data_IF_526345678074
#
_entry.id   IF_526345678074
#
_cell.length_a   1.000
_cell.length_b   1.000
_cell.length_c   1.000
_cell.angle_alpha   90.00
_cell.angle_beta   90.00
_cell.angle_gamma   90.00
#
_symmetry.space_group_name_H-M   'P 1'
#
loop_
_entity.id
_entity.type
_entity.pdbx_description
1 polymer ?
#
# COMPACT_ATOMS: atom_id res chain seq x y z
N UNK A 1 8.61 5.45 -4.93
CA UNK A 1 9.37 4.24 -4.92
C UNK A 1 9.71 4.20 -5.92
N UNK A 2 11.14 4.07 -6.73
CA UNK A 2 11.78 3.23 -7.44
C UNK A 2 11.04 1.63 -7.62
N UNK A 3 10.21 0.95 -7.93
CA UNK A 3 9.64 -0.15 -8.65
C UNK A 3 10.16 -0.94 -9.59
N UNK A 4 11.51 -0.30 -10.67
CA UNK A 4 12.35 -0.96 -11.37
C UNK A 4 13.38 -1.60 -11.42
N UNK A 5 13.90 -1.74 -10.13
CA UNK A 5 15.03 -2.48 -9.47
C UNK A 5 14.23 -3.58 -9.30
N UNK A 6 14.85 -4.90 -10.05
CA UNK A 6 14.28 -6.54 -9.72
C UNK A 6 14.59 -6.64 -7.89
N UNK A 7 16.05 -6.21 -8.03
CA UNK A 7 16.40 -6.27 -6.58
C UNK A 7 15.49 -5.69 -4.91
N UNK A 8 15.16 -4.78 -5.30
CA UNK A 8 14.29 -3.68 -4.46
C UNK A 8 12.77 -4.89 -4.58
N UNK A 9 12.40 -5.17 -5.60
CA UNK A 9 11.08 -5.99 -5.89
C UNK A 9 11.10 -7.25 -5.03
N UNK A 10 12.19 -7.91 -4.97
CA UNK A 10 12.46 -9.29 -4.34
C UNK A 10 12.70 -9.18 -2.79
N UNK A 11 13.27 -7.83 -2.09
CA UNK A 11 13.41 -7.42 -0.71
C UNK A 11 11.85 -6.99 -0.21
N UNK A 12 11.13 -6.63 -1.32
CA UNK A 12 9.46 -6.15 -0.63
C UNK A 12 9.06 -6.74 0.27
N UNK A 13 8.73 -7.94 0.58
CA UNK A 13 8.05 -9.35 1.06
C UNK A 13 8.15 -9.22 2.45
N UNK A 14 10.07 -9.43 2.31
CA UNK A 14 10.84 -9.58 3.34
C UNK A 14 10.62 -7.77 4.48
N UNK A 15 10.29 -6.56 3.69
CA UNK A 15 10.50 -5.38 4.17
C UNK A 15 9.06 -5.18 4.69
N UNK A 16 7.75 -6.15 4.31
CA UNK A 16 6.38 -5.67 4.34
C UNK A 16 5.95 -7.20 4.39
N UNK A 17 6.41 -7.78 5.66
CA UNK A 17 5.54 -9.42 5.75
C UNK A 17 4.17 -9.32 5.93
N UNK A 18 3.60 -10.07 5.56
CA UNK A 18 2.10 -10.73 6.66
C UNK A 18 2.16 -9.74 7.70
N UNK A 19 1.07 -9.10 8.02
CA UNK A 19 0.96 -8.45 9.46
C UNK A 19 -0.35 -8.60 9.82
N UNK A 20 -0.99 -7.79 10.91
CA UNK A 20 -2.16 -7.52 11.21
C UNK A 20 -3.29 -6.80 9.94
N UNK A 21 -2.43 -6.01 9.55
CA UNK A 21 -3.25 -5.35 8.27
C UNK A 21 -3.60 -6.04 7.14
N UNK A 22 -2.89 -6.96 7.28
CA UNK A 22 -3.18 -8.08 5.97
C UNK A 22 -4.31 -9.41 6.37
N UNK A 23 -4.45 -9.28 8.00
CA UNK A 23 -5.64 -10.38 8.65
C UNK A 23 -6.67 -9.18 8.87
N UNK A 24 -6.55 -7.58 8.58
CA UNK A 24 -7.93 -7.16 8.67
C UNK A 24 -8.53 -7.10 7.98
N UNK A 25 -7.84 -6.95 6.34
CA UNK A 25 -8.58 -7.03 5.30
C UNK A 25 -8.81 -8.09 4.88
N UNK A 26 -8.19 -8.86 5.08
CA UNK A 26 -9.19 -10.97 4.77
C UNK A 26 -10.33 -11.07 5.58
N UNK A 27 -10.41 -10.44 6.91
CA UNK A 27 -11.37 -10.37 7.69
C UNK A 27 -12.82 -9.48 7.14
N UNK A 28 -12.44 -8.33 6.84
CA UNK A 28 -13.55 -7.92 6.08
C UNK A 28 -14.00 -8.20 4.68
N UNK A 29 -12.96 -9.32 3.42
CA UNK A 29 -13.19 -9.72 2.32
C UNK A 29 -13.93 -11.36 2.69
N UNK A 30 -14.60 -11.49 4.22
CA UNK A 30 -14.96 -13.03 4.44
C UNK A 30 -16.11 -13.37 3.52
N UNK A 31 -17.21 -12.56 3.52
CA UNK A 31 -18.33 -12.63 2.62
C UNK A 31 -18.03 -11.77 1.63
N UNK A 32 -17.01 -11.29 0.94
CA UNK A 32 -16.72 -11.07 -0.71
C UNK A 32 -16.33 -11.73 -1.42
N UNK A 33 -17.44 -12.14 -2.98
CA UNK A 33 -17.23 -12.84 -3.66
C UNK A 33 -16.23 -12.42 -5.02
N UNK A 34 -16.36 -11.25 -5.09
CA UNK A 34 -15.52 -10.56 -5.85
C UNK A 34 -15.00 -9.45 -5.29
N UNK A 35 -13.16 -9.47 -4.98
CA UNK A 35 -12.42 -8.55 -5.08
C UNK A 35 -11.36 -7.67 -5.58
N UNK A 36 -11.18 -6.50 -5.83
CA UNK A 36 -10.36 -5.29 -6.39
C UNK A 36 -9.51 -5.36 -5.24
N UNK A 37 -8.42 -5.46 -5.76
CA UNK A 37 -7.15 -4.87 -5.03
C UNK A 37 -6.22 -3.67 -6.14
N UNK A 38 -6.87 -2.67 -5.39
CA UNK A 38 -5.85 -1.10 -6.40
C UNK A 38 -4.44 -0.68 -5.34
N UNK A 39 -3.65 -0.78 -6.46
CA UNK A 39 -2.02 -1.00 -6.12
C UNK A 39 -1.47 -2.27 -4.92
N UNK A 40 -1.92 -3.31 -5.77
CA UNK A 40 -1.38 -4.45 -5.02
C UNK A 40 -0.22 -5.47 -5.25
N UNK A 41 1.18 -4.35 -5.63
CA UNK A 41 2.31 -4.69 -5.52
C UNK A 41 2.55 -6.07 -5.81
N UNK A 42 3.30 -6.62 -5.17
CA UNK A 42 3.17 -7.94 -4.99
C UNK A 42 2.59 -9.01 -4.83
N UNK A 43 1.44 -8.66 -4.69
CA UNK A 43 0.21 -9.71 -4.85
C UNK A 43 -0.05 -10.19 -3.51
N UNK A 44 0.53 -9.66 -2.23
CA UNK A 44 0.28 -10.53 -1.33
C UNK A 44 -0.90 -10.39 -0.33
N UNK A 45 -1.68 -10.21 -0.64
CA UNK A 45 -3.21 -9.52 0.08
C UNK A 45 -4.12 -10.40 -1.32
N UNK A 46 -3.77 -10.09 -2.74
CA UNK A 46 -4.89 -10.66 -3.75
C UNK A 46 -4.65 -12.22 -3.73
N UNK A 47 -2.63 -12.71 -3.89
CA UNK A 47 -2.99 -14.20 -3.77
C UNK A 47 -3.78 -15.00 -2.69
N UNK A 48 -3.40 -14.73 -1.48
CA UNK A 48 -4.05 -15.13 -0.35
C UNK A 48 -5.46 -14.99 -0.03
N UNK A 49 -6.35 -13.90 -1.15
CA UNK A 49 -8.31 -13.92 -1.22
C UNK A 49 -8.13 -15.03 -2.02
N UNK A 50 -7.52 -14.95 -3.15
CA UNK A 50 -7.77 -16.10 -4.26
C UNK A 50 -7.55 -17.22 -4.02
N UNK A 51 -6.56 -17.96 -2.86
CA UNK A 51 -6.25 -19.27 -2.06
C UNK A 51 -7.79 -19.31 -0.93
N UNK A 52 -8.94 -18.24 -0.87
CA UNK A 52 -9.50 -18.23 -0.19
C UNK A 52 -10.99 -18.75 -0.44
N UNK A 53 -10.70 -18.45 -2.31
CA UNK A 53 -11.88 -18.77 -3.52
C UNK A 53 -12.13 -17.56 -3.34
N UNK A 54 -11.92 -16.47 -3.02
CA UNK A 54 -12.40 -14.96 -3.58
C UNK A 54 -12.07 -14.90 -5.60
N UNK A 55 -12.83 -14.01 -5.82
CA UNK A 55 -13.06 -13.71 -7.60
C UNK A 55 -11.69 -12.35 -7.20
N UNK A 56 -10.37 -12.29 -7.49
CA UNK A 56 -9.80 -11.26 -7.48
C UNK A 56 -9.35 -10.62 -8.75
N UNK A 57 -9.40 -9.28 -8.59
CA UNK A 57 -8.58 -8.54 -9.34
C UNK A 57 -7.60 -7.55 -8.94
N UNK A 58 -6.12 -7.86 -9.40
CA UNK A 58 -5.16 -7.10 -8.57
C UNK A 58 -4.43 -6.14 -9.93
N UNK A 59 -4.24 -4.44 -9.44
CA UNK A 59 -4.25 -3.77 -10.34
C UNK A 59 -2.98 -3.22 -9.96
N UNK A 60 -1.99 -3.05 -10.58
CA UNK A 60 -0.72 -1.99 -10.10
C UNK A 60 -0.04 -1.49 -11.49
N UNK A 61 0.80 -0.39 -11.61
CA UNK A 61 1.21 0.36 -12.15
C UNK A 61 3.14 -0.60 -13.05
N UNK A 62 3.09 -1.35 -12.35
CA UNK A 62 4.60 -1.45 -11.98
C UNK A 62 4.51 -2.96 -12.45
N UNK A 63 4.86 -3.24 -13.93
CA UNK A 63 5.21 -4.70 -14.51
C UNK A 63 6.02 -5.36 -13.42
N UNK A 64 7.22 -5.08 -12.82
CA UNK A 64 8.25 -5.74 -12.50
C UNK A 64 7.31 -6.40 -10.68
N UNK A 65 6.25 -5.82 -10.01
CA UNK A 65 6.00 -6.13 -8.97
C UNK A 65 4.63 -6.75 -9.63
N UNK A 66 3.75 -6.79 -10.82
CA UNK A 66 2.64 -7.80 -11.13
C UNK A 66 3.85 -9.11 -11.71
N UNK A 67 4.61 -9.20 -12.10
CA UNK A 67 6.09 -10.22 -12.41
C UNK A 67 5.89 -11.17 -11.14
N UNK A 68 6.32 -10.41 -9.65
CA UNK A 68 6.52 -11.19 -8.84
C UNK A 68 5.22 -11.62 -8.43
N UNK A 69 4.01 -10.67 -9.01
CA UNK A 69 2.45 -11.45 -7.81
C UNK A 69 1.89 -12.50 -8.76
N UNK A 70 2.17 -12.56 -10.10
CA UNK A 70 1.98 -13.54 -11.17
C UNK A 70 2.82 -15.09 -10.60
N UNK A 71 3.64 -15.08 -9.85
CA UNK A 71 4.42 -16.09 -9.89
C UNK A 71 4.35 -17.08 -8.45
N UNK A 72 3.55 -15.76 -7.62
CA UNK A 72 3.24 -16.37 -6.01
C UNK A 72 2.52 -17.65 -5.98
N UNK A 73 2.13 -18.15 -5.40
CA UNK A 73 1.35 -19.30 -5.46
C UNK A 73 -0.15 -18.75 -5.27
N UNK A 74 -1.21 -19.05 -6.19
CA UNK A 74 -2.21 -18.70 -6.43
C UNK A 74 -2.60 -17.55 -7.27
N UNK A 75 -0.92 -16.85 -7.84
CA UNK A 75 -0.81 -16.22 -8.55
C UNK A 75 -1.84 -16.17 -10.23
N UNK A 76 -2.01 -17.72 -10.33
CA UNK A 76 -2.62 -18.22 -11.64
C UNK A 76 -3.76 -18.17 -11.65
N UNK A 77 -4.35 -17.81 -9.84
CA UNK A 77 -5.93 -17.52 -10.29
C UNK A 77 -6.55 -16.19 -10.01
N UNK A 78 -5.49 -15.29 -10.20
CA UNK A 78 -6.05 -14.15 -9.60
C UNK A 78 -5.96 -12.82 -11.39
N UNK A 79 -6.28 -12.15 -11.79
CA UNK A 79 -6.37 -11.35 -12.86
C UNK A 79 -5.96 -10.08 -12.84
N UNK A 80 -4.74 -10.03 -13.15
CA UNK A 80 -3.81 -9.21 -12.84
C UNK A 80 -4.00 -8.07 -13.81
N UNK A 81 -3.90 -6.69 -13.81
CA UNK A 81 -4.12 -5.61 -14.71
C UNK A 81 -3.04 -4.52 -14.57
N UNK A 82 -1.90 -4.78 -15.70
CA UNK A 82 -1.19 -3.33 -15.47
C UNK A 82 -2.06 -2.30 -15.67
N UNK A 83 -1.71 -1.62 -14.88
CA UNK A 83 -1.97 0.32 -14.84
C UNK A 83 -2.48 0.58 -13.31
N UNK A 84 -3.57 1.46 -13.58
CA UNK A 84 -4.00 2.65 -12.00
C UNK A 84 -5.74 2.01 -12.11
N UNK A 85 -6.32 3.78 -11.27
CA UNK A 85 -7.26 4.06 -11.23
C UNK A 85 -8.52 3.84 -12.43
N UNK A 86 -7.68 4.21 -13.15
CA UNK A 86 -8.37 4.37 -14.64
C UNK A 86 -8.39 2.67 -15.12
N UNK A 87 -8.09 2.05 -14.48
CA UNK A 87 -8.41 0.57 -15.19
C UNK A 87 -9.92 -0.41 -14.48
N UNK A 88 -10.26 0.41 -13.05
CA UNK A 88 -11.89 0.18 -12.58
C UNK A 88 -12.47 0.12 -13.41
N UNK A 89 -13.36 1.03 -14.52
CA UNK A 89 -14.18 0.85 -15.28
C UNK A 89 -14.53 -0.93 -15.84
N UNK A 90 -12.89 -1.71 -15.88
CA UNK A 90 -13.56 -2.63 -16.70
C UNK A 90 -13.25 -4.03 -15.40
N UNK A 91 -13.08 -3.78 -14.51
CA UNK A 91 -12.82 -4.89 -13.56
C UNK A 91 -14.44 -5.58 -12.94
N UNK A 92 -15.45 -4.87 -13.05
CA UNK A 92 -16.86 -5.16 -12.74
C UNK A 92 -17.41 -5.14 -11.32
N UNK A 93 -18.17 -5.56 -11.48
CA UNK A 93 -18.78 -4.84 -10.07
C UNK A 93 -18.41 -5.82 -8.91
N UNK A 94 -17.51 -4.92 -8.09
CA UNK A 94 -16.80 -5.60 -6.81
C UNK A 94 -17.81 -5.58 -5.87
N UNK A 95 -17.25 -6.57 -4.73
CA UNK A 95 -18.05 -6.84 -3.82
C UNK A 95 -17.29 -5.52 -2.76
N UNK A 96 -16.04 -5.96 -3.26
CA UNK A 96 -14.86 -4.90 -1.99
C UNK A 96 -13.51 -4.71 -3.00
N UNK A 97 -13.20 -3.26 -2.60
CA UNK A 97 -12.35 -3.26 -3.39
C UNK A 97 -11.35 -2.59 -2.58
N UNK A 98 -10.22 -2.82 -2.44
CA UNK A 98 -9.29 -2.18 -1.24
C UNK A 98 -7.88 -1.51 -2.00
N UNK A 99 -7.53 -0.69 -0.87
CA UNK A 99 -5.69 0.23 -1.33
C UNK A 99 -4.79 -0.29 0.08
N UNK A 100 -4.35 -1.48 -0.11
CA UNK A 100 -3.54 -1.55 0.77
C UNK A 100 -1.86 -1.01 0.86
N UNK A 101 -1.17 -0.89 2.03
CA UNK A 101 0.03 -0.36 1.66
C UNK A 101 0.42 0.99 1.80
N UNK A 102 -0.86 1.57 2.48
CA UNK A 102 -1.02 3.24 2.23
C UNK A 102 -0.90 3.71 0.71
N UNK A 103 -1.69 2.76 0.06
CA UNK A 103 -1.77 3.38 -1.64
C UNK A 103 -2.09 4.76 -1.44
N UNK A 104 -3.09 4.97 -1.19
CA UNK A 104 -3.74 6.43 -0.46
C UNK A 104 -3.05 7.61 -0.66
N UNK A 105 -1.87 7.29 0.14
CA UNK A 105 -0.77 8.55 0.29
C UNK A 105 0.29 8.45 -0.71
N UNK A 106 0.17 7.88 -1.90
CA UNK A 106 1.14 7.77 -3.11
C UNK A 106 0.22 8.41 -4.15
N UNK A 107 -0.88 9.09 -4.04
CA UNK A 107 -1.88 10.35 -4.84
C UNK A 107 -1.49 11.50 -3.99
N UNK A 108 -0.33 12.21 -4.37
CA UNK A 108 0.30 13.49 -4.36
C UNK A 108 -0.65 14.79 -4.62
N UNK A 109 -1.71 14.52 -5.40
CA UNK A 109 -2.48 15.10 -5.99
C UNK A 109 -4.18 14.97 -5.26
N UNK A 110 -5.20 16.29 -4.48
CA UNK A 110 -5.74 15.46 -3.98
C UNK A 110 -6.98 15.49 -5.13
N UNK A 111 -7.14 16.29 -6.68
CA UNK A 111 -7.96 15.72 -7.23
C UNK A 111 -7.88 14.47 -8.37
N UNK A 112 -6.61 13.64 -7.82
CA UNK A 112 -6.21 12.75 -8.65
C UNK A 112 -6.75 11.53 -7.34
N UNK A 113 -6.45 11.62 -5.94
CA UNK A 113 -7.36 10.47 -5.32
C UNK A 113 -8.75 10.43 -4.93
N UNK A 114 -9.04 12.04 -5.10
CA UNK A 114 -10.64 12.11 -5.66
C UNK A 114 -11.42 11.46 -6.44
N UNK A 115 -10.81 11.67 -7.94
CA UNK A 115 -10.78 10.60 -9.16
C UNK A 115 -11.36 9.15 -9.46
N UNK A 116 -9.81 9.07 -7.92
CA UNK A 116 -9.75 7.41 -7.78
C UNK A 116 -10.91 7.11 -6.74
N UNK A 117 -11.19 7.66 -5.97
CA UNK A 117 -12.48 7.43 -4.93
C UNK A 117 -14.05 7.20 -5.93
N UNK A 118 -13.78 8.21 -6.95
CA UNK A 118 -14.98 8.14 -7.59
C UNK A 118 -15.33 7.37 -8.22
N UNK A 119 -14.04 6.60 -9.15
CA UNK A 119 -14.04 5.78 -10.09
C UNK A 119 -14.48 4.54 -9.12
N UNK A 120 -13.91 4.05 -7.54
CA UNK A 120 -14.17 3.31 -6.88
C UNK A 120 -15.43 2.96 -6.59
N UNK A 121 -15.93 4.08 -6.35
CA UNK A 121 -17.19 3.87 -5.97
C UNK A 121 -18.38 3.19 -7.07
N UNK A 122 -17.87 3.62 -8.42
CA UNK A 122 -18.58 2.94 -9.39
C UNK A 122 -18.36 1.64 -10.10
N UNK A 123 -16.86 1.00 -9.70
CA UNK A 123 -16.71 -0.23 -9.60
C UNK A 123 -17.14 -0.74 -8.07
N UNK A 124 -17.48 -0.40 -7.37
CA UNK A 124 -18.09 -1.17 -6.28
C UNK A 124 -19.78 -1.61 -6.74
N UNK A 125 -20.41 -2.68 -6.77
CA UNK A 125 -22.07 -2.88 -6.70
C UNK A 125 -22.98 -2.30 -5.57
N UNK A 126 -23.65 -1.69 -6.30
CA UNK A 126 -25.26 -1.17 -4.53
C UNK A 126 -24.70 -2.28 -3.47
N UNK A 127 -24.71 -1.71 -2.39
CA UNK A 127 -24.15 -2.14 -0.73
C UNK A 127 -21.88 -2.87 -0.83
N UNK A 128 -21.96 -2.84 -1.95
CA UNK A 128 -20.36 -3.25 -1.90
C UNK A 128 -19.67 -1.80 -0.90
N UNK A 129 -18.31 -2.27 -0.77
CA UNK A 129 -17.56 -1.37 0.04
C UNK A 129 -16.39 -1.22 -0.43
N UNK A 130 -16.08 0.33 -0.44
CA UNK A 130 -14.02 0.64 -0.45
C UNK A 130 -13.57 0.44 0.87
N UNK A 131 -12.18 0.18 0.96
CA UNK A 131 -11.69 0.20 1.79
C UNK A 131 -10.17 0.69 1.81
N UNK A 132 -9.59 1.33 2.57
CA UNK A 132 -8.20 2.12 2.42
C UNK A 132 -7.41 2.70 3.92
N UNK A 133 -5.94 2.00 4.32
CA UNK A 133 -5.62 3.00 4.83
C UNK A 133 -5.00 4.22 4.80
N UNK A 134 -4.66 5.29 5.56
CA UNK A 134 -3.91 6.41 5.21
C UNK A 134 -2.91 6.70 6.79
N UNK A 135 -1.75 6.57 6.64
CA UNK A 135 -1.03 7.02 8.33
C UNK A 135 -1.73 8.58 8.61
N UNK A 136 -1.83 8.33 10.05
CA UNK A 136 -2.19 9.39 10.91
C UNK A 136 -1.55 11.01 10.77
N UNK A 137 -1.84 12.01 10.03
CA UNK A 137 -0.74 12.86 10.24
C UNK A 137 -0.53 13.18 11.68
N UNK A 138 -1.42 13.50 12.11
CA UNK A 138 -0.85 13.54 13.68
C UNK A 138 0.04 12.89 14.94
N UNK A 139 0.22 11.69 14.07
CA UNK A 139 1.32 10.52 14.62
C UNK A 139 2.67 11.06 13.88
N UNK A 140 2.75 11.94 13.36
CA UNK A 140 4.00 12.44 12.50
C UNK A 140 5.39 11.59 12.32
N UNK A 141 4.42 10.44 11.39
CA UNK A 141 5.50 9.56 11.63
C UNK A 141 7.07 9.80 10.62
N UNK A 142 6.66 10.59 9.85
CA UNK A 142 7.73 11.08 8.58
C UNK A 142 9.18 11.89 9.69
N UNK A 143 8.74 12.16 10.95
CA UNK A 143 9.57 12.63 11.96
C UNK A 143 10.80 10.82 12.42
N UNK A 144 10.17 9.88 12.31
CA UNK A 144 11.00 8.37 12.35
C UNK A 144 11.77 8.27 11.33
N UNK A 145 11.67 8.69 10.23
CA UNK A 145 12.30 8.19 9.05
C UNK A 145 13.59 8.83 8.85
N UNK A 146 14.55 9.11 9.88
CA UNK A 146 16.04 8.84 10.03
C UNK A 146 16.49 7.91 10.05
N UNK A 147 18.15 7.86 9.44
CA UNK A 147 18.60 6.96 9.88
C UNK A 147 18.54 5.82 11.24
N UNK A 148 18.64 6.67 12.06
CA UNK A 148 18.87 6.24 13.55
C UNK A 148 17.45 5.52 14.25
N UNK A 149 16.44 6.05 13.56
CA UNK A 149 15.42 5.43 14.00
C UNK A 149 14.38 4.49 13.16
N UNK A 150 15.09 4.41 11.59
CA UNK A 150 14.64 3.63 10.60
C UNK A 150 15.66 2.40 10.03
N UNK A 151 16.53 2.53 10.62
CA UNK A 151 17.65 1.21 10.55
C UNK A 151 17.55 0.18 10.91
N UNK A 152 17.47 -0.89 9.66
CA UNK A 152 17.35 -1.99 9.88
C UNK A 152 17.77 -3.18 9.42
N UNK A 153 18.30 -4.21 9.76
CA UNK A 153 18.56 -5.43 8.66
C UNK A 153 17.96 -6.70 8.71
N UNK A 154 17.83 -6.79 6.80
CA UNK A 154 16.89 -7.91 6.54
C UNK A 154 18.08 -9.13 5.85
N UNK A 155 17.73 -9.70 5.35
CA UNK A 155 18.35 -11.24 4.73
C UNK A 155 17.06 -11.23 2.86
N UNK A 156 18.23 -10.81 2.05
CA UNK A 156 17.86 -10.61 1.01
C UNK A 156 17.07 -12.61 0.31
N UNK A 157 16.52 -12.43 -0.56
CA UNK A 157 16.20 -13.85 -0.70
C UNK A 157 17.49 -14.78 -1.31
N UNK A 158 18.61 -13.86 -1.79
CA UNK A 158 19.57 -14.77 -2.29
C UNK A 158 20.89 -14.98 -0.83
N UNK A 159 19.95 -15.04 -0.03
CA UNK A 159 20.60 -14.86 1.59
C UNK A 159 22.08 -13.77 2.09
N UNK A 160 21.74 -12.62 1.08
CA UNK A 160 22.82 -11.41 1.50
C UNK A 160 22.23 -10.75 2.61
N UNK A 161 22.67 -10.43 4.05
CA UNK A 161 22.27 -8.79 4.89
C UNK A 161 22.12 -7.70 3.97
N UNK A 162 21.23 -7.41 3.92
CA UNK A 162 21.18 -5.91 3.55
C UNK A 162 20.56 -4.93 4.46
N UNK A 163 20.94 -3.86 4.87
CA UNK A 163 20.98 -2.48 5.66
C UNK A 163 20.00 -1.93 5.05
N UNK A 164 18.53 -1.72 5.70
CA UNK A 164 17.90 -0.36 5.06
C UNK A 164 17.76 0.51 6.41
N UNK A 165 17.78 2.09 5.67
CA UNK A 165 17.21 3.18 6.60
C UNK A 165 16.41 4.05 5.70
N UNK A 166 15.52 4.72 5.98
CA UNK A 166 15.09 6.33 5.73
C UNK A 166 15.90 7.22 5.75
N UNK A 167 15.80 8.32 4.74
CA UNK A 167 15.89 9.74 5.08
C UNK A 167 15.35 10.38 4.71
N UNK A 168 14.46 11.60 5.82
CA UNK A 168 13.73 12.18 5.43
C UNK A 168 14.25 13.77 4.53
N UNK A 169 13.89 14.03 3.48
CA UNK A 169 14.00 15.48 3.06
C UNK A 169 13.37 16.70 3.90
N UNK A 170 14.46 17.63 4.02
CA UNK A 170 14.43 18.98 4.48
C UNK A 170 12.54 19.64 3.70
N UNK A 171 12.82 19.60 2.08
CA UNK A 171 11.37 19.90 1.56
C UNK A 171 10.91 18.53 0.57
N UNK A 172 9.50 18.21 0.06
CA UNK A 172 8.38 19.82 1.36
C UNK A 172 8.35 19.54 2.84
N UNK A 173 7.73 20.75 3.38
CA UNK A 173 7.30 20.34 5.15
C UNK A 173 6.02 19.94 5.31
N UNK A 174 5.98 18.55 5.80
CA UNK A 174 4.81 18.08 5.85
C UNK A 174 3.99 18.74 6.43
N UNK A 175 4.30 19.60 7.83
CA UNK A 175 3.54 20.44 8.65
C UNK A 175 2.90 21.74 7.68
N UNK A 176 3.59 22.12 6.44
CA UNK A 176 3.23 23.20 5.70
C UNK A 176 2.23 22.70 4.60
N UNK A 177 2.37 21.57 4.00
CA UNK A 177 2.23 20.86 2.82
C UNK A 177 1.35 19.93 2.61
N UNK A 178 1.75 19.17 3.87
CA UNK A 178 0.93 17.87 4.24
C UNK A 178 1.55 16.95 3.30
N UNK A 179 2.75 17.06 2.88
CA UNK A 179 3.30 15.91 1.92
C UNK A 179 4.82 15.89 2.43
N UNK A 180 5.51 14.74 2.28
CA UNK A 180 6.96 14.47 3.02
C UNK A 180 7.44 13.39 1.97
N UNK A 181 8.44 13.76 1.57
CA UNK A 181 9.40 13.16 0.70
C UNK A 181 10.54 12.76 2.16
N UNK A 182 11.73 11.60 1.26
CA UNK A 182 12.15 10.53 1.68
C UNK A 182 13.06 9.45 0.81
N UNK A 183 14.16 9.67 0.77
CA UNK A 183 15.00 8.45 0.61
C UNK A 183 15.14 7.13 1.38
N UNK A 184 14.86 6.03 0.68
CA UNK A 184 15.26 5.21 1.13
C UNK A 184 16.91 4.49 0.46
N UNK A 185 17.01 3.88 1.65
CA UNK A 185 18.46 3.28 0.84
C UNK A 185 18.94 1.85 1.41
N UNK A 186 19.46 0.95 0.47
CA UNK A 186 19.71 -0.05 0.70
C UNK A 186 21.18 -0.86 0.29
N UNK A 187 21.53 -0.80 1.42
CA UNK A 187 22.97 -1.38 1.41
C UNK A 187 23.13 -2.64 1.57
N UNK A 188 23.67 -3.53 0.79
CA UNK A 188 23.71 -5.07 0.57
C UNK A 188 25.00 -5.11 0.51
N UNK A 189 25.26 -5.63 1.62
CA UNK A 189 26.89 -6.36 2.18
C UNK A 189 27.46 -7.21 1.59
N UNK A 190 29.05 -7.37 1.40
CA UNK A 190 29.58 -8.22 0.79
C UNK A 190 29.46 -9.77 1.10
N UNK A 191 29.35 -10.38 0.22
CA UNK A 191 29.48 -11.74 0.43
C UNK A 191 30.65 -12.92 0.08
N UNK A 192 31.90 -12.78 0.44
CA UNK A 192 32.92 -13.14 0.01
C UNK A 192 32.74 -14.52 -0.51
N UNK A 193 32.11 -15.28 0.30
CA UNK A 193 31.89 -17.05 -0.48
C UNK A 193 31.49 -17.09 -1.70
N UNK A 194 31.01 -16.15 -2.27
CA UNK A 194 30.31 -16.04 -3.92
C UNK A 194 31.13 -14.53 -4.88
N UNK A 195 32.24 -14.19 -4.14
CA UNK A 195 32.65 -12.70 -4.24
C UNK A 195 31.89 -11.43 -5.18
N UNK A 196 30.43 -11.55 -4.68
CA UNK A 196 30.38 -10.42 -4.31
C UNK A 196 30.11 -8.98 -3.43
N UNK A 197 30.83 -8.10 -4.54
CA UNK A 197 31.04 -6.40 -3.66
C UNK A 197 29.68 -6.02 -3.11
N UNK A 198 30.17 -5.33 -1.89
CA UNK A 198 29.20 -4.69 -1.53
C UNK A 198 28.56 -3.49 -1.91
N UNK A 199 27.13 -2.99 -2.11
CA UNK A 199 26.44 -1.61 -3.23
C UNK A 199 25.53 -1.75 -2.26
N UNK A 200 25.46 0.26 -2.47
CA UNK A 200 24.47 0.81 -2.12
C UNK A 200 23.53 1.32 -3.10
N UNK A 201 22.00 0.97 -3.16
CA UNK A 201 20.95 1.25 -3.75
C UNK A 201 19.88 2.49 -3.15
N UNK A 202 18.98 3.29 -3.39
CA UNK A 202 18.38 4.15 -3.41
C UNK A 202 17.27 4.63 -3.83
N UNK A 203 16.20 4.70 -3.26
CA UNK A 203 14.99 5.09 -4.09
C UNK A 203 13.71 6.37 -3.22
N UNK A 204 13.44 7.50 -3.78
CA UNK A 204 13.41 8.34 -3.32
C UNK A 204 11.50 8.08 -3.52
N UNK A 205 10.71 8.61 -2.85
CA UNK A 205 8.81 8.58 -3.06
C UNK A 205 8.95 9.76 -2.22
N UNK A 206 7.82 10.56 -2.52
CA UNK A 206 7.35 11.58 -1.78
C UNK A 206 5.84 11.24 -1.22
N UNK A 207 5.00 11.52 -0.05
CA UNK A 207 3.82 10.82 -0.02
C UNK A 207 2.58 11.61 0.57
N UNK A 208 1.50 11.72 0.70
CA UNK A 208 0.40 13.01 1.05
C UNK A 208 -0.06 12.30 2.11
N UNK A 209 -0.08 12.87 3.63
CA UNK A 209 -0.71 12.54 4.95
C UNK A 209 -2.19 13.99 4.91
N UNK A 210 -3.02 13.25 4.64
CA UNK A 210 -4.15 13.79 4.77
C UNK A 210 -4.80 13.65 6.08
N UNK A 211 -5.24 14.14 6.76
CA UNK A 211 -6.75 14.21 7.99
C UNK A 211 -7.80 13.67 7.76
N UNK A 212 -8.21 13.46 8.89
CA UNK A 212 -9.43 12.32 8.46
C UNK A 212 -10.84 13.48 7.60
N UNK A 213 -10.45 14.92 8.32
CA UNK A 213 -11.56 15.47 7.94
C UNK A 213 -11.29 15.58 6.40
N UNK A 214 -10.48 15.72 5.88
CA UNK A 214 -10.15 16.16 4.23
C UNK A 214 -10.30 14.77 3.82
N UNK A 215 -10.42 13.36 4.21
CA UNK A 215 -10.34 11.87 3.62
C UNK A 215 -12.01 11.46 4.08
N UNK A 216 -12.65 11.99 4.88
CA UNK A 216 -14.44 12.09 5.02
C UNK A 216 -14.82 12.88 4.48
N UNK A 217 -14.50 13.90 3.93
CA UNK A 217 -14.85 14.80 2.19
C UNK A 217 -14.77 14.24 1.27
N UNK A 218 -13.34 14.01 0.71
CA UNK A 218 -13.16 13.23 -0.31
C UNK A 218 -14.42 11.88 -0.90
N UNK A 219 -14.58 11.09 0.69
CA UNK A 219 -15.56 9.96 0.91
C UNK A 219 -16.56 10.13 0.33
N UNK A 220 -16.97 11.18 0.98
CA UNK A 220 -18.19 11.65 0.91
C UNK A 220 -18.78 12.37 -0.48
N UNK A 221 -17.75 13.21 -0.92
CA UNK A 221 -18.11 13.85 -2.38
C UNK A 221 -17.87 12.89 -3.29
N UNK A 222 -17.21 11.68 -2.63
CA UNK A 222 -16.72 10.40 -4.08
C UNK A 222 -18.77 9.67 -3.77
N UNK A 223 -19.48 9.99 -2.53
CA UNK A 223 -20.67 9.48 -3.18
C UNK A 223 -20.89 8.23 -2.29
N UNK A 224 -20.04 7.96 -1.65
CA UNK A 224 -19.67 7.29 -0.11
C UNK A 224 -21.21 7.49 1.18
N UNK A 225 -22.18 6.74 1.07
CA UNK A 225 -23.26 7.35 2.53
C UNK A 225 -22.88 6.62 3.64
N UNK A 226 -21.85 5.88 4.27
CA UNK A 226 -21.49 5.42 5.22
C UNK A 226 -19.81 5.56 5.31
N UNK A 227 -19.75 5.99 6.78
CA UNK A 227 -17.77 5.47 6.63
C UNK A 227 -17.16 5.54 7.83
N UNK A 228 -17.00 3.83 8.26
CA UNK A 228 -16.61 3.29 9.43
C UNK A 228 -15.22 3.55 9.39
N UNK A 229 -14.70 4.52 10.40
CA UNK A 229 -13.01 4.60 10.64
C UNK A 229 -12.79 3.95 11.45
N UNK A 230 -11.49 3.41 11.54
CA UNK A 230 -10.53 2.18 12.98
C UNK A 230 -9.06 3.16 12.67
N UNK A 231 -8.53 3.30 13.66
CA UNK A 231 -7.93 4.06 14.21
C UNK A 231 -6.72 2.73 14.43
N UNK A 232 -6.64 1.87 14.37
CA UNK A 232 -5.54 0.44 14.19
C UNK A 232 -6.41 -0.52 13.75
N UNK A 233 -5.69 -1.60 13.55
CA UNK A 233 -5.94 -2.89 12.64
C UNK A 233 -6.92 -4.01 13.53
N UNK A 234 -7.10 -3.72 14.74
CA UNK A 234 -8.05 -4.74 15.42
C UNK A 234 -9.59 -3.66 15.63
N UNK A 235 -9.41 -2.67 15.19
CA UNK A 235 -10.70 -2.07 14.90
C UNK A 235 -11.50 -0.92 16.22
N UNK A 236 -10.26 -0.61 16.74
CA UNK A 236 -10.63 0.17 17.88
C UNK A 236 -10.61 1.86 16.76
N UNK A 237 -11.11 2.77 17.87
CA UNK A 237 -11.95 3.75 17.59
C UNK A 237 -10.58 4.92 16.95
N UNK A 238 -10.78 5.65 15.84
CA UNK A 238 -9.87 7.03 16.03
C UNK A 238 -9.62 7.77 17.10
N UNK A 239 -8.80 7.91 17.45
CA UNK A 239 -8.01 8.54 18.88
C UNK A 239 -6.91 9.37 18.33
N UNK A 240 -6.36 10.58 19.36
CA UNK A 240 -5.03 11.27 19.15
C UNK A 240 -3.87 10.13 18.98
N UNK A 241 -3.44 9.36 19.49
CA UNK A 241 -2.97 8.70 19.69
C UNK A 241 -2.46 7.67 18.37
N UNK A 242 -4.02 7.59 17.46
CA UNK A 242 -4.27 6.62 16.58
C UNK A 242 -2.87 6.90 15.24
N UNK A 243 -2.24 5.91 15.39
CA UNK A 243 -1.04 5.60 13.56
C UNK A 243 -1.76 5.76 12.52
N UNK A 244 -2.74 5.07 12.48
CA UNK A 244 -3.28 4.62 11.05
C UNK A 244 -5.03 5.64 11.07
N UNK A 245 -5.43 5.78 9.97
CA UNK A 245 -6.86 5.94 9.40
C UNK A 245 -7.58 5.43 8.47
N UNK A 246 -8.19 4.12 9.08
CA UNK A 246 -8.48 2.99 7.98
C UNK A 246 -10.16 3.55 7.62
N UNK A 247 -10.46 3.51 6.39
CA UNK A 247 -11.51 3.80 6.33
C UNK A 247 -12.48 2.31 5.57
N UNK A 248 -13.27 1.97 5.92
CA UNK A 248 -14.56 1.15 5.42
C UNK A 248 -15.86 1.69 4.94
N UNK A 249 -16.02 1.96 3.70
CA UNK A 249 -17.14 3.08 3.13
C UNK A 249 -18.01 2.43 2.42
N UNK A 250 -19.46 2.58 2.41
CA UNK A 250 -20.39 2.06 1.00
C UNK A 250 -21.53 3.04 0.96
#
# INVERSE_FOLDING_TARGET
MRYDDPRLVALYDTLNPFADDTAFYLALAQSARHVVDLGCGTGLLACELAKRGHRVTGIDPSPHMLSVARARAHGDTVTWIEGDASALPFVGAADLLVMTGHVAQVFLDDAALAATLAAARRAVRPGGAIAFESRNPSARAWEHWTPERSARRVVAPDGRAVDVWHERHAAPDPLATGRAAFTTHYRFMPEPATNMAGETLSATSELRFRTLDELTQMLTGAGFATIDWYGDWNRAPVGEASRELIAVAR
#
